data_IF_805508345681
#
_entry.id   IF_805508345681
#
_cell.length_a   1.000
_cell.length_b   1.000
_cell.length_c   1.000
_cell.angle_alpha   90.00
_cell.angle_beta   90.00
_cell.angle_gamma   90.00
#
_symmetry.space_group_name_H-M   'P 1'
#
loop_
_entity.id
_entity.type
_entity.pdbx_description
1 polymer ?
#
# COMPACT_ATOMS: atom_id res chain seq x y z
N UNK A 1 -2.63 6.13 -42.97
CA UNK A 1 -1.57 7.11 -42.53
C UNK A 1 -2.35 8.48 -41.38
N UNK A 2 -2.72 9.41 -42.47
CA UNK A 2 -3.95 10.30 -41.29
C UNK A 2 -4.91 9.84 -40.46
N UNK A 3 -5.77 8.90 -41.34
CA UNK A 3 -7.21 8.93 -40.68
C UNK A 3 -6.69 7.50 -39.76
N UNK A 4 -5.68 6.69 -39.25
CA UNK A 4 -5.70 4.85 -38.75
C UNK A 4 -4.87 6.13 -37.02
N UNK A 5 -4.17 7.40 -37.46
CA UNK A 5 -4.08 7.94 -36.36
C UNK A 5 -4.76 8.69 -35.74
N UNK A 6 -5.77 9.29 -35.96
CA UNK A 6 -6.91 9.48 -35.82
C UNK A 6 -7.88 8.56 -35.27
N UNK A 7 -8.06 7.56 -35.36
CA UNK A 7 -8.58 6.56 -34.73
C UNK A 7 -7.91 5.98 -33.75
N UNK A 8 -6.49 5.70 -33.83
CA UNK A 8 -5.36 5.74 -32.57
C UNK A 8 -5.48 6.49 -31.25
N UNK A 9 -5.72 7.94 -31.69
CA UNK A 9 -6.06 8.85 -30.50
C UNK A 9 -6.97 8.76 -29.62
N UNK A 10 -8.21 9.02 -31.05
CA UNK A 10 -9.92 9.07 -30.53
C UNK A 10 -9.84 7.60 -29.48
N UNK A 11 -8.99 6.39 -30.02
CA UNK A 11 -9.33 4.83 -29.08
C UNK A 11 -8.65 5.33 -27.84
N UNK A 12 -7.36 5.58 -27.87
CA UNK A 12 -6.17 6.04 -26.95
C UNK A 12 -7.43 7.13 -25.64
N UNK A 13 -7.76 7.83 -26.10
CA UNK A 13 -8.56 9.21 -25.43
C UNK A 13 -9.54 8.62 -24.72
N UNK A 14 -10.36 7.48 -25.43
CA UNK A 14 -11.34 6.78 -24.79
C UNK A 14 -11.37 5.69 -23.79
N UNK A 15 -10.08 4.82 -23.95
CA UNK A 15 -9.31 3.79 -23.12
C UNK A 15 -9.34 5.04 -22.01
N UNK A 16 -8.28 5.71 -21.86
CA UNK A 16 -7.76 7.01 -20.91
C UNK A 16 -9.07 7.40 -20.40
N UNK A 17 -10.29 8.04 -20.72
CA UNK A 17 -11.29 8.32 -20.19
C UNK A 17 -12.16 7.40 -19.42
N UNK A 18 -11.75 6.66 -19.94
CA UNK A 18 -12.95 5.35 -19.26
C UNK A 18 -12.07 4.58 -17.79
N UNK A 19 -10.72 4.74 -18.15
CA UNK A 19 -9.87 4.31 -16.95
C UNK A 19 -9.97 5.32 -15.99
N UNK A 20 -9.81 6.58 -15.88
CA UNK A 20 -9.87 7.92 -15.52
C UNK A 20 -11.94 7.29 -14.26
N UNK A 21 -13.20 7.62 -15.43
CA UNK A 21 -13.96 7.40 -14.86
C UNK A 21 -14.13 6.30 -13.79
N UNK A 22 -13.72 4.77 -14.01
CA UNK A 22 -13.69 3.96 -13.51
C UNK A 22 -12.28 4.36 -12.42
N UNK A 23 -11.73 4.95 -12.46
CA UNK A 23 -10.82 5.02 -10.80
C UNK A 23 -11.59 6.33 -10.61
N UNK A 24 -12.29 7.25 -10.69
CA UNK A 24 -12.60 8.24 -9.90
C UNK A 24 -14.21 7.27 -9.34
N UNK A 25 -14.77 6.26 -9.66
CA UNK A 25 -15.93 5.48 -8.85
C UNK A 25 -15.26 4.52 -8.29
N UNK A 26 -14.13 4.38 -8.52
CA UNK A 26 -13.33 3.61 -7.30
C UNK A 26 -12.84 3.51 -6.12
N UNK A 27 -12.35 4.86 -6.01
CA UNK A 27 -12.10 5.55 -4.81
C UNK A 27 -13.10 5.53 -4.09
N UNK A 28 -14.23 6.41 -4.12
CA UNK A 28 -15.35 6.42 -3.04
C UNK A 28 -15.59 4.93 -2.21
N UNK A 29 -16.22 3.77 -3.30
CA UNK A 29 -16.61 2.60 -2.70
C UNK A 29 -15.06 1.77 -1.93
N UNK A 30 -13.68 1.59 -2.20
CA UNK A 30 -12.62 1.46 -1.84
C UNK A 30 -12.75 2.20 -0.02
N UNK A 31 -12.84 3.85 -0.28
CA UNK A 31 -12.59 4.20 0.94
C UNK A 31 -13.53 4.02 2.14
N UNK A 32 -14.98 3.63 1.67
CA UNK A 32 -15.93 3.15 2.11
C UNK A 32 -15.58 1.71 2.60
N UNK A 33 -15.11 0.75 2.01
CA UNK A 33 -14.01 -0.69 2.45
C UNK A 33 -12.99 -0.30 3.96
N UNK A 34 -12.61 0.35 3.60
CA UNK A 34 -11.12 0.84 4.14
C UNK A 34 -12.27 1.31 5.61
N UNK A 35 -13.20 2.06 5.32
CA UNK A 35 -13.99 2.35 6.90
C UNK A 35 -14.42 1.35 7.33
N UNK A 36 -14.94 0.82 6.78
CA UNK A 36 -15.71 -0.57 6.99
C UNK A 36 -14.07 -2.00 7.60
N UNK A 37 -13.54 -2.14 7.16
CA UNK A 37 -12.73 -2.80 7.48
C UNK A 37 -11.93 -2.09 8.92
N UNK A 38 -11.58 -0.76 8.92
CA UNK A 38 -11.30 0.11 10.23
C UNK A 38 -12.17 -0.31 11.34
N UNK A 39 -13.70 -0.78 10.68
CA UNK A 39 -14.44 -0.80 12.10
C UNK A 39 -14.36 -2.39 12.77
N UNK A 40 -13.48 -2.99 11.69
CA UNK A 40 -13.27 -4.68 11.77
C UNK A 40 -12.42 -4.84 12.78
N UNK A 41 -11.18 -3.79 12.57
CA UNK A 41 -9.60 -4.04 12.92
C UNK A 41 -9.29 -4.40 14.37
N UNK A 42 -8.57 -5.10 14.81
CA UNK A 42 -8.11 -5.54 16.32
C UNK A 42 -7.34 -3.70 16.78
N UNK A 43 -7.82 -2.77 17.64
CA UNK A 43 -6.92 -2.06 18.18
C UNK A 43 -5.69 -2.60 19.06
N UNK A 44 -4.80 -1.98 18.97
CA UNK A 44 -3.48 -1.99 19.66
C UNK A 44 -3.04 -1.23 20.74
N UNK A 45 -2.79 -1.29 21.92
CA UNK A 45 -2.07 0.03 22.57
C UNK A 45 -1.66 1.09 22.27
N UNK A 46 -1.14 1.10 21.38
CA UNK A 46 -0.56 2.40 20.91
C UNK A 46 -1.78 3.02 19.47
N UNK A 47 -2.83 2.98 19.45
CA UNK A 47 -3.87 3.40 18.61
C UNK A 47 -3.69 2.94 17.12
N UNK A 48 -2.42 2.10 16.93
CA UNK A 48 -2.91 1.03 15.69
C UNK A 48 -3.99 0.54 15.26
N UNK A 49 -4.40 0.28 14.36
CA UNK A 49 -5.49 -0.52 14.13
C UNK A 49 -5.24 -1.90 12.86
N UNK A 50 -5.24 -2.83 13.31
CA UNK A 50 -4.63 -4.14 12.46
C UNK A 50 -6.05 -4.80 11.58
N UNK A 51 -6.15 -5.26 10.50
CA UNK A 51 -6.95 -5.87 10.08
C UNK A 51 -6.43 -6.97 9.32
N UNK A 52 -6.68 -8.42 9.56
CA UNK A 52 -6.13 -9.72 8.83
C UNK A 52 -7.02 -9.39 7.77
N UNK A 53 -5.75 -9.39 6.63
CA UNK A 53 -6.39 -9.65 4.99
C UNK A 53 -6.20 -11.31 4.73
N UNK A 54 -5.29 -11.69 4.78
CA UNK A 54 -4.51 -13.09 4.42
C UNK A 54 -4.17 -13.47 5.66
N UNK A 55 -4.20 -14.82 6.21
CA UNK A 55 -3.46 -15.63 7.21
C UNK A 55 -2.68 -16.44 6.86
N UNK A 56 -1.04 -16.25 6.89
CA UNK A 56 -0.36 -16.73 6.33
C UNK A 56 -0.20 -18.71 7.12
N UNK A 57 0.75 -19.62 6.54
CA UNK A 57 1.18 -20.56 7.35
C UNK A 57 2.41 -20.76 7.46
N UNK A 58 3.43 -19.61 7.27
CA UNK A 58 4.60 -19.10 7.49
C UNK A 58 5.22 -19.48 8.56
N UNK A 59 6.67 -19.48 9.12
CA UNK A 59 7.11 -19.09 10.57
C UNK A 59 7.01 -17.92 10.53
N UNK A 60 7.41 -17.31 12.30
CA UNK A 60 7.48 -16.00 12.41
C UNK A 60 8.78 -15.78 12.07
N UNK A 61 9.40 -14.84 11.65
CA UNK A 61 10.79 -14.11 11.26
C UNK A 61 11.23 -13.79 12.82
N UNK A 62 12.23 -14.15 12.64
CA UNK A 62 13.38 -13.91 14.10
C UNK A 62 14.09 -12.12 14.34
N UNK A 63 13.49 -11.44 15.09
CA UNK A 63 14.07 -10.29 15.16
C UNK A 63 15.48 -10.23 14.89
N UNK A 64 15.86 -9.18 13.78
CA UNK A 64 17.17 -8.68 13.07
C UNK A 64 17.33 -9.75 11.68
N UNK A 65 15.97 -10.48 11.62
CA UNK A 65 16.47 -10.88 10.05
C UNK A 65 15.66 -9.80 8.72
N UNK A 66 16.29 -10.10 7.69
CA UNK A 66 14.83 -9.22 6.76
C UNK A 66 14.03 -9.98 6.02
N UNK A 67 13.36 -9.80 5.85
CA UNK A 67 11.67 -10.18 5.62
C UNK A 67 11.65 -9.47 4.19
N UNK A 68 11.09 -10.17 2.85
CA UNK A 68 10.73 -9.74 1.41
C UNK A 68 9.25 -9.13 2.06
N UNK A 69 9.22 -7.91 1.71
CA UNK A 69 7.88 -7.41 2.32
C UNK A 69 7.17 -6.74 0.86
N UNK A 70 5.48 -7.14 0.63
CA UNK A 70 4.96 -5.78 -0.62
C UNK A 70 3.94 -5.22 0.58
N UNK A 71 4.40 -3.99 -0.12
CA UNK A 71 3.31 -2.91 0.72
C UNK A 71 2.57 -1.87 -0.42
N UNK A 72 1.39 -1.60 -0.13
CA UNK A 72 0.70 -0.49 -0.53
C UNK A 72 -0.03 0.61 0.49
N UNK A 73 0.27 1.49 0.54
CA UNK A 73 -0.12 2.61 1.02
C UNK A 73 -1.26 4.00 0.38
N UNK A 74 -2.26 4.08 1.45
CA UNK A 74 -3.23 4.83 0.69
C UNK A 74 -3.43 5.94 1.96
N UNK A 75 -4.29 6.82 1.73
CA UNK A 75 -4.83 7.72 2.71
C UNK A 75 -6.45 7.26 2.52
N UNK A 76 -6.91 8.32 3.48
CA UNK A 76 -8.51 7.84 3.98
C UNK A 76 -9.96 7.93 2.79
N UNK A 77 -8.77 8.82 2.34
CA UNK A 77 -9.73 8.59 1.27
C UNK A 77 -9.78 7.78 -0.55
N UNK A 78 -8.91 6.63 0.14
CA UNK A 78 -8.80 5.73 -1.17
C UNK A 78 -7.68 6.22 -1.70
N UNK A 79 -7.16 7.23 -2.09
CA UNK A 79 -5.77 6.94 -3.02
C UNK A 79 -4.59 6.71 -2.29
N UNK A 80 -4.13 5.84 -3.54
CA UNK A 80 -2.56 5.18 -3.69
C UNK A 80 -1.31 6.38 -3.70
N UNK A 81 -0.68 6.25 -2.49
CA UNK A 81 0.35 7.61 -2.88
C UNK A 81 1.74 6.92 -3.03
N UNK A 82 1.74 5.43 -2.53
CA UNK A 82 3.37 4.82 -2.78
C UNK A 82 2.47 3.12 -2.90
N UNK A 83 3.30 2.34 -3.69
CA UNK A 83 2.99 0.57 -3.71
C UNK A 83 4.57 0.44 -4.00
N UNK A 84 5.13 -0.97 -4.20
CA UNK A 84 5.75 -1.72 -4.56
C UNK A 84 5.15 -3.20 -5.25
N UNK A 85 3.59 -3.32 -5.48
CA UNK A 85 3.11 -3.99 -6.23
C UNK A 85 2.48 -3.56 -7.66
N UNK A 86 3.51 -4.30 -8.83
CA UNK A 86 2.73 -3.79 -10.05
C UNK A 86 1.45 -3.38 -10.44
N UNK A 87 0.25 -4.28 -9.97
CA UNK A 87 -1.07 -4.75 -10.29
C UNK A 87 -2.04 -3.65 -9.56
N UNK A 88 -1.28 -3.36 -8.49
CA UNK A 88 -1.94 -2.25 -7.31
C UNK A 88 -1.65 -0.73 -8.52
N UNK A 89 -0.23 -0.93 -8.24
CA UNK A 89 0.10 1.04 -9.04
C UNK A 89 -1.12 1.09 -10.57
N UNK A 90 -1.10 -0.17 -11.17
CA UNK A 90 -1.94 0.09 -12.54
C UNK A 90 -3.20 0.38 -12.10
N UNK A 91 -3.61 -0.22 -10.89
CA UNK A 91 -5.44 -0.08 -10.70
C UNK A 91 -5.56 1.40 -10.05
N UNK A 92 -4.70 1.98 -9.62
CA UNK A 92 -4.54 3.10 -9.09
C UNK A 92 -4.20 4.16 -9.56
N UNK A 93 -3.64 3.83 -11.01
CA UNK A 93 -3.13 4.43 -12.29
C UNK A 93 -1.74 5.30 -11.88
N UNK A 94 -1.38 4.69 -10.73
CA UNK A 94 0.03 5.42 -10.33
C UNK A 94 1.18 4.04 -11.08
N UNK A 95 1.05 3.24 -12.08
CA UNK A 95 1.93 2.65 -12.64
C UNK A 95 3.38 3.64 -13.07
N UNK A 96 4.53 3.55 -12.75
CA UNK A 96 5.29 3.90 -13.46
C UNK A 96 6.63 2.72 -13.85
N UNK A 97 6.74 3.15 -15.17
CA UNK A 97 7.84 2.85 -16.31
C UNK A 97 9.37 2.42 -15.47
N UNK A 98 9.38 3.62 -15.16
CA UNK A 98 11.34 3.83 -14.55
C UNK A 98 11.41 2.94 -13.03
N UNK A 99 9.86 2.58 -12.41
CA UNK A 99 9.70 2.30 -11.25
C UNK A 99 10.12 0.30 -11.65
N UNK A 100 9.61 0.10 -12.84
CA UNK A 100 9.68 -1.31 -13.07
C UNK A 100 10.73 -1.61 -13.61
N UNK A 101 11.81 -0.46 -14.30
CA UNK A 101 12.82 -1.21 -14.82
C UNK A 101 14.07 -1.04 -13.77
N UNK A 102 13.72 -0.40 -12.84
CA UNK A 102 14.42 -0.26 -11.38
C UNK A 102 14.08 -1.47 -10.58
N UNK A 103 13.21 -2.71 -10.72
CA UNK A 103 12.74 -3.67 -9.79
C UNK A 103 12.11 -3.08 -9.00
N UNK A 104 11.42 -2.10 -8.87
CA UNK A 104 10.81 -1.47 -7.64
C UNK A 104 9.46 -1.99 -7.67
N UNK A 105 8.68 -2.48 -8.54
CA UNK A 105 7.72 -3.74 -7.98
C UNK A 105 8.26 -5.23 -7.38
N UNK A 106 9.32 -5.07 -6.89
CA UNK A 106 9.80 -6.56 -6.25
C UNK A 106 9.26 -6.25 -5.11
N UNK A 107 8.71 -7.54 -3.86
CA UNK A 107 9.18 -7.12 -2.46
C UNK A 107 10.31 -6.49 -1.85
N UNK A 108 10.06 -5.89 -1.33
CA UNK A 108 11.57 -5.30 -1.00
C UNK A 108 11.91 -5.75 0.74
N UNK A 109 13.62 -5.52 0.67
CA UNK A 109 13.71 -6.73 2.17
C UNK A 109 13.74 -5.81 3.15
N UNK A 110 13.00 -5.67 3.98
CA UNK A 110 12.70 -4.90 5.28
C UNK A 110 13.55 -5.79 6.71
N UNK A 111 14.21 -4.62 7.64
CA UNK A 111 14.23 -5.17 8.74
C UNK A 111 13.27 -5.72 9.16
N UNK A 112 13.12 -7.08 10.04
CA UNK A 112 12.21 -7.40 10.80
C UNK A 112 12.96 -7.13 11.95
N UNK A 113 12.32 -5.89 12.69
CA UNK A 113 12.95 -5.38 14.03
C UNK A 113 12.22 -3.86 14.31
N UNK A 114 12.68 -3.73 16.02
CA UNK A 114 11.55 -2.94 16.68
C UNK A 114 13.01 -1.30 16.00
N UNK A 115 14.46 -1.69 15.57
CA UNK A 115 15.26 -0.52 15.26
C UNK A 115 15.25 -0.23 13.57
N UNK A 116 14.44 -1.09 13.29
CA UNK A 116 13.86 -1.35 11.57
C UNK A 116 13.70 1.10 11.63
N UNK A 117 14.44 1.26 10.21
CA UNK A 117 14.28 2.60 9.78
C UNK A 117 12.46 2.99 9.24
N UNK A 118 11.54 2.20 9.89
CA UNK A 118 10.54 2.33 9.47
C UNK A 118 9.39 3.18 9.89
N UNK A 119 8.26 3.95 9.49
CA UNK A 119 7.41 4.07 10.59
C UNK A 119 7.04 3.09 11.40
N UNK A 120 6.96 4.09 12.75
CA UNK A 120 6.20 3.43 14.52
C UNK A 120 5.10 2.50 14.05
N UNK A 121 3.99 2.34 12.86
CA UNK A 121 2.75 1.89 13.11
C UNK A 121 2.88 0.83 12.01
N UNK A 122 3.92 1.01 11.26
CA UNK A 122 4.51 -0.39 10.17
C UNK A 122 5.29 -0.89 10.86
N UNK A 123 6.13 -0.82 11.56
CA UNK A 123 7.11 -1.62 12.25
C UNK A 123 6.22 -2.74 13.46
N UNK A 124 5.30 -2.06 13.96
CA UNK A 124 4.63 -2.80 14.69
C UNK A 124 3.60 -3.55 14.46
N UNK A 125 2.95 -3.23 12.79
CA UNK A 125 2.29 -4.45 12.42
C UNK A 125 3.26 -5.44 11.91
N UNK A 126 3.96 -4.86 11.03
CA UNK A 126 5.02 -6.01 10.76
C UNK A 126 5.19 -7.10 11.60
N UNK A 127 5.60 -6.54 12.57
CA UNK A 127 6.33 -7.03 14.35
C UNK A 127 5.15 -8.71 14.38
N UNK A 128 3.76 -8.12 14.28
CA UNK A 128 3.06 -8.95 14.46
C UNK A 128 2.72 -9.88 13.48
N UNK A 129 3.41 -10.11 12.17
CA UNK A 129 2.99 -11.26 10.86
C UNK A 129 4.16 -12.28 11.09
N UNK A 130 4.15 -13.28 10.67
CA UNK A 130 4.40 -14.35 10.21
C UNK A 130 4.30 -14.73 8.55
N UNK A 131 5.39 -15.51 7.85
CA UNK A 131 5.52 -15.64 6.84
C UNK A 131 4.46 -15.77 5.93
N UNK A 132 3.68 -15.31 4.77
CA UNK A 132 2.72 -15.29 3.84
C UNK A 132 1.20 -14.60 4.66
N UNK A 133 1.74 -13.62 5.44
CA UNK A 133 0.77 -12.71 6.24
C UNK A 133 0.47 -11.25 5.32
N UNK A 134 -0.78 -11.30 5.01
CA UNK A 134 -1.11 -10.01 4.98
C UNK A 134 -2.06 -8.84 5.66
N UNK A 135 -1.50 -8.12 6.22
CA UNK A 135 -2.52 -7.58 7.10
C UNK A 135 -2.53 -6.10 6.70
N UNK A 136 -4.12 -5.35 6.78
CA UNK A 136 -3.89 -3.33 6.55
C UNK A 136 -3.86 -3.01 7.95
N UNK A 137 -2.73 -2.43 8.15
CA UNK A 137 -2.90 -1.78 9.14
C UNK A 137 -3.35 -0.10 8.95
N UNK A 138 -4.28 0.52 10.18
CA UNK A 138 -4.94 1.68 10.09
C UNK A 138 -4.17 2.50 11.23
N UNK A 139 -3.03 3.40 10.69
CA UNK A 139 -1.89 4.41 11.18
C UNK A 139 -2.82 5.57 11.54
N UNK A 140 -2.65 5.86 12.76
CA UNK A 140 -3.24 7.39 12.99
C UNK A 140 -1.54 8.46 13.19
N UNK A 141 -1.47 9.36 12.84
CA UNK A 141 -0.49 10.52 12.40
C UNK A 141 0.58 10.36 13.41
N UNK A 142 0.40 10.54 14.41
CA UNK A 142 1.96 9.98 15.31
C UNK A 142 2.27 8.78 15.52
N UNK A 143 2.11 7.91 14.71
CA UNK A 143 2.52 6.77 14.08
C UNK A 143 3.24 6.31 12.85
N UNK A 144 2.72 7.88 12.34
CA UNK A 144 3.22 7.76 10.53
C UNK A 144 3.91 9.19 10.21
N UNK A 145 3.57 10.10 9.55
CA UNK A 145 4.06 11.62 8.89
C UNK A 145 3.94 12.70 10.45
N UNK A 146 2.51 12.56 11.13
CA UNK A 146 2.58 12.94 12.16
C UNK A 146 1.98 14.85 11.66
N UNK A 147 2.41 15.77 12.50
CA UNK A 147 1.73 17.48 12.21
C UNK A 147 2.66 17.76 10.78
N UNK A 148 3.83 16.99 10.62
CA UNK A 148 4.18 17.94 9.36
C UNK A 148 4.21 17.36 7.77
N UNK A 149 3.44 15.86 7.83
CA UNK A 149 3.23 15.51 6.60
C UNK A 149 4.43 14.77 5.40
N UNK A 150 4.59 15.02 4.57
CA UNK A 150 5.23 14.35 3.96
C UNK A 150 4.73 15.05 1.99
N UNK A 151 5.45 15.14 1.01
CA UNK A 151 5.72 15.19 -0.12
C UNK A 151 3.41 14.98 -0.27
N UNK A 152 3.45 14.51 -1.21
CA UNK A 152 1.80 14.35 -1.49
C UNK A 152 0.49 14.22 -0.31
N UNK A 153 1.07 13.99 0.80
CA UNK A 153 0.50 13.82 1.65
C UNK A 153 -0.02 15.27 2.84
N UNK A 154 -0.51 15.49 3.38
CA UNK A 154 -1.56 16.56 3.52
C UNK A 154 -0.89 16.31 5.52
N UNK A 155 -0.61 17.34 6.09
CA UNK A 155 -0.49 17.25 7.66
C UNK A 155 -1.56 16.57 8.52
N UNK A 156 -1.01 15.67 9.29
CA UNK A 156 -2.26 15.01 10.57
C UNK A 156 -3.04 13.99 9.77
N UNK A 157 -2.57 13.41 8.73
CA UNK A 157 -2.98 12.16 7.99
C UNK A 157 -3.26 10.93 8.27
N UNK A 158 -4.18 10.19 8.64
CA UNK A 158 -4.57 9.28 9.01
C UNK A 158 -3.67 7.92 7.43
N UNK A 159 -2.55 7.20 7.65
CA UNK A 159 -2.26 6.67 6.89
C UNK A 159 -2.41 4.92 7.22
N UNK A 160 -3.09 4.70 5.71
CA UNK A 160 -3.28 3.32 5.63
C UNK A 160 -2.31 2.39 4.69
N UNK A 161 -2.04 0.77 5.80
CA UNK A 161 -1.05 0.11 4.90
C UNK A 161 -1.32 -1.32 4.81
N UNK A 162 -1.34 -1.86 3.32
CA UNK A 162 -1.44 -3.32 3.19
C UNK A 162 -0.13 -3.56 3.13
N UNK A 163 0.26 -4.81 3.87
CA UNK A 163 1.87 -4.87 4.89
C UNK A 163 1.51 -6.78 4.20
N UNK A 164 2.37 -7.48 3.45
CA UNK A 164 2.70 -8.54 2.87
C UNK A 164 3.65 -9.34 2.93
N UNK A 165 4.00 -9.93 3.69
CA UNK A 165 5.54 -10.99 4.06
C UNK A 165 5.50 -12.07 2.97
N UNK A 166 6.41 -11.82 2.15
CA UNK A 166 6.31 -13.34 1.12
C UNK A 166 7.23 -14.01 1.41
N UNK A 167 8.30 -13.50 2.37
CA UNK A 167 9.56 -14.61 2.74
C UNK A 167 10.88 -14.08 3.32
N UNK A 168 11.37 -14.87 3.29
CA UNK A 168 12.52 -13.96 4.09
C UNK A 168 13.79 -13.63 2.99
N UNK A 169 14.52 -12.15 3.46
CA UNK A 169 15.41 -12.23 2.30
C UNK A 169 17.00 -12.70 2.80
N UNK A 170 17.12 -13.37 2.26
CA UNK A 170 18.41 -14.21 2.06
C UNK A 170 19.67 -13.38 2.12
#
# INVERSE_FOLDING_TARGET
>A
YFAEEEERLAKEEKEKQARKEAYEKMLPVFAAELAEMKKKAKSSPTGLQIFSLVEGTGETPKIGQQVKVHYAGYLENGTLFDSNIEEIAKKFNSYDERRKQGRGYEATPMLYSPEARLFPGFKEGLLTMKIGDKIRVFMPPHLGLGEQGGGPIPPNSNLIFDIEITGIAE
#
